data_IF_547588596560
#
_entry.id   IF_547588596560
#
_cell.length_a   1.000
_cell.length_b   1.000
_cell.length_c   1.000
_cell.angle_alpha   90.00
_cell.angle_beta   90.00
_cell.angle_gamma   90.00
#
_symmetry.space_group_name_H-M   'P 1'
#
loop_
_entity.id
_entity.type
_entity.pdbx_description
1 polymer ?
#
# COMPACT_ATOMS: atom_id res chain seq x y z
N UNK A 1 -14.24 -4.56 15.96
CA UNK A 1 -12.31 -4.64 15.01
C UNK A 1 -11.42 -3.82 15.26
N UNK A 2 -10.50 -4.71 15.14
CA UNK A 2 -9.27 -4.11 15.33
C UNK A 2 -8.93 -2.76 14.45
N UNK A 3 -7.89 -1.38 14.80
CA UNK A 3 -8.27 -0.78 13.76
C UNK A 3 -7.04 -1.25 13.12
N UNK A 4 -7.23 -1.33 11.41
CA UNK A 4 -6.14 -1.27 10.45
C UNK A 4 -4.96 -0.87 10.53
N UNK A 5 -3.96 -1.13 10.81
CA UNK A 5 -2.48 -0.31 10.99
C UNK A 5 -2.34 -0.15 9.51
N UNK A 6 -1.74 0.82 8.74
CA UNK A 6 -1.32 1.23 7.82
C UNK A 6 -0.11 0.47 7.70
N UNK A 7 0.89 0.76 9.10
CA UNK A 7 2.41 0.10 8.91
C UNK A 7 2.61 -1.34 9.59
N UNK A 8 3.29 -1.83 9.44
CA UNK A 8 3.96 -2.87 10.37
C UNK A 8 5.04 -2.90 10.87
N UNK A 9 5.26 -3.29 12.51
CA UNK A 9 5.90 -2.63 13.13
C UNK A 9 7.37 -2.18 12.94
N UNK A 10 8.09 -3.17 12.34
CA UNK A 10 9.48 -3.08 11.91
C UNK A 10 9.29 -1.64 11.12
N UNK A 11 8.31 -1.34 10.23
CA UNK A 11 8.12 -0.23 9.13
C UNK A 11 7.95 1.40 10.34
N UNK A 12 7.20 0.65 11.29
CA UNK A 12 7.54 1.85 12.01
C UNK A 12 8.42 2.46 12.96
N UNK A 13 9.36 1.25 13.32
CA UNK A 13 10.53 1.15 14.29
C UNK A 13 11.43 2.37 12.57
N UNK A 14 11.88 1.47 11.22
CA UNK A 14 12.16 2.72 10.60
C UNK A 14 12.32 3.80 10.64
N UNK A 15 10.70 4.62 10.52
CA UNK A 15 10.20 5.95 10.07
C UNK A 15 10.28 6.68 11.10
N UNK A 16 9.93 6.32 12.46
CA UNK A 16 9.80 6.83 14.04
C UNK A 16 10.76 7.17 15.17
N UNK A 17 11.51 5.56 14.66
CA UNK A 17 12.40 5.49 15.85
C UNK A 17 13.62 6.27 15.87
N UNK A 18 14.31 6.04 17.05
CA UNK A 18 15.91 6.56 17.30
C UNK A 18 16.87 5.92 16.92
N UNK A 19 17.53 6.61 16.16
CA UNK A 19 18.78 5.70 15.77
C UNK A 19 19.69 5.25 16.92
N UNK A 20 20.31 4.05 16.78
CA UNK A 20 21.21 3.22 17.88
C UNK A 20 22.03 2.74 17.48
N UNK A 21 22.50 2.72 15.81
CA UNK A 21 24.15 2.78 15.42
C UNK A 21 24.50 3.98 14.89
N UNK A 22 25.97 3.86 15.19
CA UNK A 22 26.84 5.04 15.49
C UNK A 22 26.64 5.86 14.00
N UNK A 23 26.57 5.32 12.92
CA UNK A 23 26.27 5.84 11.56
C UNK A 23 25.78 7.05 11.34
N UNK A 24 23.94 6.31 11.90
CA UNK A 24 22.88 7.34 12.24
C UNK A 24 23.01 8.05 13.25
N UNK A 25 23.85 7.78 14.22
CA UNK A 25 23.65 8.84 15.49
C UNK A 25 24.62 10.24 15.26
N UNK A 26 25.62 10.09 14.40
CA UNK A 26 26.54 10.46 13.77
C UNK A 26 26.11 11.61 12.77
N UNK A 27 25.13 11.11 11.67
CA UNK A 27 24.46 11.65 10.56
C UNK A 27 23.19 12.73 11.42
N UNK A 28 22.63 12.65 12.08
CA UNK A 28 21.94 12.80 12.97
C UNK A 28 21.83 13.90 14.06
N UNK A 29 22.50 13.14 14.75
CA UNK A 29 22.21 13.92 15.77
C UNK A 29 23.98 14.74 16.57
N UNK A 30 24.74 14.99 15.67
CA UNK A 30 25.70 15.82 15.99
C UNK A 30 25.42 17.17 16.42
N UNK A 31 26.08 17.81 17.78
CA UNK A 31 25.57 19.02 18.02
C UNK A 31 26.65 20.00 17.22
N UNK A 32 26.11 21.46 16.48
CA UNK A 32 27.25 22.31 16.72
C UNK A 32 27.26 23.17 16.92
N UNK A 33 28.73 23.96 17.31
CA UNK A 33 28.69 24.94 18.38
C UNK A 33 27.78 25.67 18.90
N UNK A 34 26.87 26.34 17.94
CA UNK A 34 25.73 26.81 18.58
C UNK A 34 24.84 26.02 19.35
N UNK A 35 24.84 24.62 19.05
CA UNK A 35 23.54 24.13 19.48
C UNK A 35 23.97 23.58 21.20
N UNK A 36 25.60 23.61 20.86
CA UNK A 36 26.36 22.92 22.46
C UNK A 36 25.91 24.66 23.38
N UNK A 37 25.89 25.79 22.78
CA UNK A 37 25.63 26.68 23.79
C UNK A 37 24.40 27.16 23.97
N UNK A 38 23.45 26.59 23.13
CA UNK A 38 21.82 26.93 23.36
C UNK A 38 21.86 26.00 24.52
N UNK A 39 22.27 24.60 24.29
CA UNK A 39 22.39 23.53 25.60
C UNK A 39 22.75 24.00 26.90
N UNK A 40 23.93 24.73 26.77
CA UNK A 40 24.69 25.05 28.21
C UNK A 40 23.76 26.21 28.46
N UNK A 41 22.98 26.83 27.97
CA UNK A 41 22.00 27.85 29.03
C UNK A 41 21.14 27.05 29.61
N UNK A 42 20.75 26.04 29.88
CA UNK A 42 19.99 25.12 30.88
C UNK A 42 20.98 25.08 32.00
N UNK A 43 19.70 25.14 33.57
CA UNK A 43 20.56 24.50 34.78
C UNK A 43 20.52 23.61 35.04
N UNK A 44 21.79 22.84 35.41
CA UNK A 44 22.09 21.75 35.83
C UNK A 44 22.06 20.29 34.72
N UNK A 45 22.88 19.26 34.94
CA UNK A 45 22.95 18.43 33.77
C UNK A 45 22.39 17.87 32.80
N UNK A 46 20.82 17.38 34.05
CA UNK A 46 19.79 16.45 33.42
C UNK A 46 18.85 17.76 32.20
N UNK A 47 18.78 18.33 32.63
CA UNK A 47 18.46 19.53 31.94
C UNK A 47 18.95 19.82 30.65
N UNK A 48 20.50 20.29 30.40
CA UNK A 48 21.17 20.09 29.68
C UNK A 48 21.07 19.11 28.77
N UNK A 49 21.60 17.41 28.99
CA UNK A 49 20.95 16.24 28.38
C UNK A 49 19.76 16.36 27.75
N UNK A 50 18.88 16.74 28.72
CA UNK A 50 17.64 16.24 27.93
C UNK A 50 16.91 17.75 27.31
N UNK A 51 17.49 18.87 27.35
CA UNK A 51 17.38 19.90 25.78
C UNK A 51 18.03 19.38 24.97
N UNK A 52 19.35 18.71 24.79
CA UNK A 52 19.91 18.19 23.62
C UNK A 52 19.47 16.99 23.24
N UNK A 53 18.67 16.16 23.81
CA UNK A 53 18.11 14.82 23.56
C UNK A 53 16.61 15.46 23.28
N UNK A 54 16.24 16.41 23.02
CA UNK A 54 14.91 16.84 22.60
C UNK A 54 15.63 17.68 21.20
N UNK A 55 16.48 18.59 21.43
CA UNK A 55 16.85 19.15 19.97
C UNK A 55 17.35 18.38 18.49
N UNK A 56 17.83 17.01 19.50
CA UNK A 56 17.68 15.66 18.39
C UNK A 56 16.91 15.34 17.98
N UNK A 57 15.69 15.01 18.90
CA UNK A 57 14.62 14.61 18.33
C UNK A 57 13.52 15.18 17.49
N UNK A 58 13.80 16.67 17.64
CA UNK A 58 13.10 17.69 17.04
C UNK A 58 13.95 17.53 15.36
N UNK A 59 15.39 17.64 15.32
CA UNK A 59 15.80 17.78 13.89
C UNK A 59 15.30 16.28 12.96
N UNK A 60 15.98 15.26 13.70
CA UNK A 60 15.36 13.87 13.41
C UNK A 60 15.01 13.16 14.83
N UNK A 61 13.49 12.25 14.52
CA UNK A 61 12.93 11.96 13.53
C UNK A 61 11.74 13.26 12.57
N UNK A 62 11.70 14.28 13.80
CA UNK A 62 11.05 15.27 13.62
C UNK A 62 10.25 15.62 14.47
N UNK A 63 9.96 14.82 15.56
CA UNK A 63 8.84 14.53 16.86
C UNK A 63 9.62 15.17 18.18
N UNK A 64 8.91 15.47 18.70
CA UNK A 64 8.82 15.65 20.19
C UNK A 64 9.37 14.40 21.19
N UNK A 65 9.81 14.92 22.14
CA UNK A 65 10.17 13.69 23.24
C UNK A 65 9.04 13.31 24.29
N UNK A 66 8.01 12.22 23.87
CA UNK A 66 6.84 11.73 24.85
C UNK A 66 6.99 11.63 26.15
N UNK A 67 6.11 11.40 27.05
CA UNK A 67 6.10 11.58 28.25
C UNK A 67 6.45 10.52 28.81
N UNK A 68 7.52 10.17 29.59
CA UNK A 68 8.48 9.19 30.43
C UNK A 68 9.34 7.94 29.26
N UNK A 69 9.19 8.94 27.89
CA UNK A 69 10.12 8.43 26.58
C UNK A 69 11.34 7.86 27.28
N UNK A 70 12.21 7.06 27.49
CA UNK A 70 13.71 6.87 27.62
C UNK A 70 14.09 6.72 25.83
N UNK A 71 15.03 7.44 26.04
CA UNK A 71 15.62 7.60 24.41
C UNK A 71 16.88 5.94 24.98
N UNK A 72 17.30 5.14 23.30
CA UNK A 72 18.51 4.09 23.43
C UNK A 72 19.13 4.99 24.38
N UNK A 73 19.74 3.66 25.16
CA UNK A 73 21.08 4.04 25.82
C UNK A 73 22.65 4.62 25.05
N UNK A 74 22.57 4.23 23.55
CA UNK A 74 23.59 4.52 22.40
C UNK A 74 23.07 6.24 22.66
N UNK A 75 22.00 6.44 21.82
CA UNK A 75 21.71 7.83 21.71
C UNK A 75 21.77 8.64 23.12
N UNK A 76 21.66 8.26 24.15
CA UNK A 76 22.31 9.05 25.29
C UNK A 76 23.35 9.07 25.64
N UNK A 77 24.37 8.01 25.57
CA UNK A 77 25.62 8.46 25.69
C UNK A 77 26.41 9.06 24.82
N UNK A 78 25.89 9.18 23.67
CA UNK A 78 26.67 9.89 22.35
C UNK A 78 26.39 11.30 21.98
N UNK A 79 24.78 11.58 23.00
CA UNK A 79 24.92 13.29 23.14
C UNK A 79 25.31 13.59 24.63
N UNK A 80 25.39 13.13 25.27
CA UNK A 80 25.80 13.03 26.43
C UNK A 80 27.77 13.58 26.31
N UNK A 81 28.25 12.77 25.86
CA UNK A 81 29.67 13.15 25.66
C UNK A 81 30.18 14.20 24.45
N UNK A 82 28.68 14.59 23.67
CA UNK A 82 28.95 15.93 23.04
C UNK A 82 29.03 17.30 23.91
N UNK A 83 28.22 16.62 25.23
CA UNK A 83 27.71 18.58 26.25
C UNK A 83 28.30 18.06 27.74
N UNK A 84 29.31 16.67 27.55
CA UNK A 84 30.14 17.39 28.96
C UNK A 84 29.16 16.25 30.20
N UNK A 85 28.30 15.45 30.17
CA UNK A 85 27.70 14.88 31.29
C UNK A 85 27.60 13.64 31.54
N UNK A 86 27.04 13.06 32.26
CA UNK A 86 26.93 11.91 32.52
C UNK A 86 25.51 11.47 31.55
N UNK A 87 25.44 10.39 31.34
CA UNK A 87 23.96 9.76 30.65
C UNK A 87 23.03 9.65 31.77
N UNK A 88 23.84 9.04 33.04
CA UNK A 88 22.69 8.53 34.23
C UNK A 88 21.96 9.52 34.47
N UNK A 89 22.49 11.01 34.23
CA UNK A 89 21.47 12.08 34.77
C UNK A 89 20.10 12.32 33.59
N UNK A 90 20.06 12.06 33.08
CA UNK A 90 18.68 12.08 32.35
C UNK A 90 18.09 10.99 32.92
N UNK A 91 17.58 10.45 33.87
CA UNK A 91 16.56 9.99 34.74
C UNK A 91 15.93 10.82 35.42
N UNK A 92 16.73 12.04 35.95
CA UNK A 92 16.07 13.23 36.69
C UNK A 92 15.68 14.33 35.35
N UNK A 93 15.54 13.97 34.57
CA UNK A 93 15.09 14.77 33.42
C UNK A 93 13.51 14.73 33.60
N UNK A 94 12.92 16.03 33.35
CA UNK A 94 11.44 16.26 33.17
C UNK A 94 10.68 15.17 33.77
N UNK A 95 11.14 14.81 35.44
CA UNK A 95 10.33 14.67 36.29
C UNK A 95 9.03 15.67 36.43
N UNK A 96 8.56 16.49 36.36
CA UNK A 96 7.29 17.64 35.70
C UNK A 96 7.61 17.86 34.52
N UNK A 97 6.49 17.41 33.93
CA UNK A 97 6.01 17.57 32.41
C UNK A 97 6.54 19.44 31.62
N UNK A 98 6.02 20.13 32.69
CA UNK A 98 6.23 21.50 32.45
C UNK A 98 7.76 22.37 31.58
N UNK A 99 8.70 21.53 32.49
CA UNK A 99 9.79 21.27 32.06
C UNK A 99 10.08 20.82 30.91
N UNK A 100 9.90 19.89 29.90
CA UNK A 100 9.71 19.12 29.06
C UNK A 100 8.86 20.37 27.80
N UNK A 101 7.85 20.83 28.61
CA UNK A 101 6.85 21.84 27.48
C UNK A 101 7.80 22.52 27.42
N UNK A 102 8.31 23.16 28.10
CA UNK A 102 8.73 24.48 28.09
C UNK A 102 10.09 24.30 27.40
N UNK A 103 11.17 23.39 27.15
CA UNK A 103 12.25 22.83 26.29
C UNK A 103 11.24 22.61 24.84
N UNK A 104 10.66 21.90 24.75
CA UNK A 104 9.96 22.26 23.08
C UNK A 104 9.51 23.47 22.84
N UNK A 105 9.13 24.02 23.44
CA UNK A 105 8.68 25.44 23.31
C UNK A 105 9.69 26.62 22.77
N UNK A 106 10.92 26.43 23.74
CA UNK A 106 12.07 27.13 23.12
C UNK A 106 12.97 26.69 21.79
N UNK A 107 13.43 25.28 21.91
CA UNK A 107 13.31 24.41 20.65
C UNK A 107 12.46 25.05 19.33
N UNK A 108 11.16 24.93 19.63
CA UNK A 108 10.24 25.21 18.41
C UNK A 108 10.74 26.62 18.29
N UNK A 109 10.99 27.83 18.54
CA UNK A 109 11.82 28.76 18.26
C UNK A 109 13.35 28.64 17.36
N UNK A 110 14.02 28.32 18.46
CA UNK A 110 15.56 27.90 17.88
C UNK A 110 16.05 27.25 16.77
N UNK A 111 14.97 26.39 16.54
CA UNK A 111 14.48 25.22 15.23
C UNK A 111 13.89 25.88 14.17
N UNK A 112 13.16 26.83 13.98
CA UNK A 112 12.29 27.59 13.40
C UNK A 112 11.29 26.12 13.04
N UNK A 113 10.88 25.66 13.76
CA UNK A 113 9.68 25.00 13.70
C UNK A 113 8.52 25.51 14.45
N UNK A 114 7.73 24.16 13.97
CA UNK A 114 6.18 24.56 14.93
C UNK A 114 5.31 23.34 15.13
N UNK A 115 4.13 23.49 15.33
CA UNK A 115 3.29 22.45 15.71
C UNK A 115 2.60 22.33 14.51
N UNK A 116 2.31 20.99 14.03
CA UNK A 116 1.26 20.58 12.63
C UNK A 116 -0.29 21.16 12.67
N UNK A 117 -0.84 21.64 11.89
CA UNK A 117 -1.90 22.58 11.81
C UNK A 117 -2.85 21.92 10.79
N UNK A 118 -4.05 22.29 10.39
CA UNK A 118 -4.98 21.36 9.25
C UNK A 118 -4.17 21.60 7.86
N UNK A 119 -3.93 22.72 7.91
CA UNK A 119 -2.87 22.93 6.46
C UNK A 119 -1.86 21.69 6.47
N UNK A 120 -1.21 21.62 7.16
CA UNK A 120 -0.04 20.69 7.10
C UNK A 120 -0.52 19.34 6.83
N UNK A 121 -1.77 18.97 7.52
CA UNK A 121 -2.54 17.83 7.87
C UNK A 121 -3.15 17.48 6.38
N UNK A 122 -3.54 18.42 5.69
CA UNK A 122 -4.23 18.88 4.01
C UNK A 122 -3.32 18.51 3.17
N UNK A 123 -1.87 19.36 3.35
CA UNK A 123 -0.96 18.77 2.63
C UNK A 123 -0.18 17.67 2.29
N UNK A 124 -0.03 17.04 3.66
CA UNK A 124 0.11 15.56 4.18
C UNK A 124 -0.41 14.70 3.34
N UNK A 125 -2.58 14.51 3.50
CA UNK A 125 -3.06 14.00 2.92
C UNK A 125 -2.82 13.96 1.15
N UNK A 126 -2.56 15.36 0.56
CA UNK A 126 -2.69 15.13 -0.68
C UNK A 126 -1.51 14.80 -1.58
N UNK A 127 -0.35 14.90 -0.64
CA UNK A 127 1.06 13.80 -1.30
C UNK A 127 0.66 12.31 -0.72
N UNK A 128 0.04 12.04 0.33
CA UNK A 128 0.04 10.32 0.30
C UNK A 128 -1.40 10.03 -0.68
N UNK A 129 -2.13 10.94 -0.97
CA UNK A 129 -2.68 10.16 -2.51
C UNK A 129 -2.16 9.97 -3.40
N UNK A 130 -1.07 11.01 -3.69
CA UNK A 130 -0.59 10.93 -5.32
C UNK A 130 0.14 9.45 -5.38
N UNK A 131 0.77 9.43 -3.86
CA UNK A 131 1.50 7.98 -3.12
C UNK A 131 0.84 6.82 -3.47
N UNK A 132 -0.31 7.16 -3.31
CA UNK A 132 -1.34 5.75 -3.06
C UNK A 132 -1.59 5.74 -4.43
N UNK A 133 -1.57 6.44 -5.49
CA UNK A 133 -2.12 6.10 -6.42
C UNK A 133 -1.32 5.36 -6.92
N UNK A 134 -0.33 5.00 -6.92
CA UNK A 134 0.85 4.00 -7.66
C UNK A 134 0.93 2.78 -6.04
N UNK A 135 2.05 1.52 -6.55
CA UNK A 135 1.61 0.39 -5.78
C UNK A 135 1.57 0.44 -3.74
N UNK A 136 0.30 -0.07 -3.90
CA UNK A 136 -0.62 0.04 -2.32
C UNK A 136 0.75 -0.42 -1.28
N UNK A 137 1.87 0.53 -1.18
CA UNK A 137 3.00 0.63 -0.18
C UNK A 137 2.91 1.11 1.20
N UNK A 138 2.13 0.61 2.36
CA UNK A 138 1.56 1.47 4.00
C UNK A 138 3.46 2.24 4.25
N UNK A 139 4.34 1.96 3.87
CA UNK A 139 5.61 2.45 4.17
C UNK A 139 6.13 3.78 3.34
N UNK A 140 5.82 3.55 1.54
CA UNK A 140 5.98 4.71 0.83
C UNK A 140 4.64 5.99 1.15
N UNK A 141 3.64 5.72 1.82
CA UNK A 141 2.74 6.50 2.01
C UNK A 141 3.04 7.11 3.35
N UNK A 142 3.84 6.61 4.15
CA UNK A 142 3.85 7.19 5.31
C UNK A 142 5.06 8.37 5.61
N UNK A 143 5.91 7.65 4.55
CA UNK A 143 7.37 8.40 3.87
C UNK A 143 6.76 9.85 3.37
N UNK A 144 5.88 9.51 2.56
CA UNK A 144 5.67 10.63 2.01
C UNK A 144 5.09 12.05 2.83
N UNK A 145 3.88 11.31 3.78
CA UNK A 145 3.47 12.26 5.22
C UNK A 145 4.51 12.77 5.78
N UNK A 146 5.18 11.64 6.47
CA UNK A 146 6.35 12.43 6.83
C UNK A 146 7.15 13.75 6.14
N UNK A 147 7.61 13.40 5.22
CA UNK A 147 8.44 14.57 4.37
C UNK A 147 7.96 15.71 4.33
N UNK A 148 6.38 15.82 3.76
CA UNK A 148 5.45 16.86 3.66
C UNK A 148 5.92 17.84 5.18
N UNK A 149 5.44 16.91 5.57
CA UNK A 149 5.62 17.72 7.39
C UNK A 149 6.82 18.43 7.54
N UNK A 150 7.94 17.49 6.99
CA UNK A 150 9.18 17.91 7.67
C UNK A 150 9.88 19.15 6.44
N UNK A 151 9.34 19.60 5.14
CA UNK A 151 9.24 20.52 4.22
C UNK A 151 8.67 21.73 4.70
N UNK A 152 7.19 21.68 5.47
CA UNK A 152 6.70 22.61 6.17
C UNK A 152 7.02 23.40 7.03
N UNK A 153 8.48 22.85 8.08
CA UNK A 153 8.69 22.91 8.97
C UNK A 153 7.73 22.78 9.96
N UNK A 154 7.16 21.54 10.03
CA UNK A 154 6.28 21.20 10.97
C UNK A 154 7.08 19.97 11.86
N UNK A 155 6.66 19.86 13.24
CA UNK A 155 7.01 18.73 13.84
C UNK A 155 5.89 17.73 13.32
N UNK A 156 6.19 16.41 13.40
CA UNK A 156 5.51 15.15 12.87
C UNK A 156 4.45 14.79 14.22
N UNK A 157 3.40 14.61 14.08
CA UNK A 157 2.22 15.14 14.97
C UNK A 157 2.05 12.77 15.07
N UNK A 158 1.76 12.61 16.60
CA UNK A 158 1.60 11.11 16.85
C UNK A 158 1.23 10.57 15.66
N UNK A 159 1.90 9.20 16.03
CA UNK A 159 1.98 8.38 14.72
C UNK A 159 0.43 7.72 14.00
N UNK A 160 -0.21 7.46 15.31
CA UNK A 160 -1.91 7.39 14.74
C UNK A 160 -2.53 8.04 14.12
N UNK A 161 -1.85 9.65 14.07
CA UNK A 161 -2.32 10.58 13.27
C UNK A 161 -1.70 10.28 11.64
N UNK A 162 -0.53 10.03 11.58
CA UNK A 162 0.03 9.73 10.27
C UNK A 162 -0.51 8.74 9.68
N UNK A 163 -0.60 7.34 10.20
CA UNK A 163 -1.20 6.47 9.84
C UNK A 163 -2.99 6.69 9.60
N UNK A 164 -3.33 7.37 9.98
CA UNK A 164 -4.85 7.97 9.78
C UNK A 164 -4.96 8.43 8.61
N UNK A 165 -3.71 9.53 8.49
CA UNK A 165 -3.83 10.31 7.24
C UNK A 165 -3.72 9.18 5.73
N UNK A 166 -2.83 8.76 6.26
CA UNK A 166 -1.86 7.60 4.82
C UNK A 166 -3.12 6.69 4.59
N UNK A 167 -4.41 5.80 5.61
CA UNK A 167 -5.41 5.23 5.72
C UNK A 167 -6.55 5.59 4.95
N UNK A 168 -6.32 6.91 4.90
CA UNK A 168 -7.59 7.79 4.21
C UNK A 168 -7.16 8.46 2.98
N UNK A 169 -5.94 8.55 2.95
CA UNK A 169 -5.01 8.52 1.21
C UNK A 169 -5.72 7.09 0.46
N UNK A 170 -5.56 6.26 0.86
CA UNK A 170 -5.65 4.73 0.38
C UNK A 170 -7.04 4.76 -0.05
N UNK A 171 -7.87 5.39 0.61
CA UNK A 171 -9.21 4.98 0.28
C UNK A 171 -9.69 6.09 -0.29
N UNK A 172 -9.37 7.29 -0.33
CA UNK A 172 -9.68 8.08 -1.43
C UNK A 172 -8.97 7.45 -2.77
N UNK A 173 -7.88 7.14 -2.78
CA UNK A 173 -7.14 6.92 -4.03
C UNK A 173 -7.71 5.58 -5.16
N UNK A 174 -8.07 4.84 -3.80
CA UNK A 174 -8.84 3.52 -4.29
C UNK A 174 -10.26 3.66 -4.79
N UNK A 175 -11.25 4.80 -3.89
CA UNK A 175 -12.35 5.31 -4.63
C UNK A 175 -12.12 6.15 -6.11
N UNK A 176 -11.09 6.35 -6.22
CA UNK A 176 -10.94 7.13 -7.24
C UNK A 176 -10.19 6.27 -8.56
N UNK A 177 -10.31 5.21 -8.57
CA UNK A 177 -9.78 4.27 -9.34
C UNK A 177 -10.92 3.30 -9.61
N UNK A 178 -11.66 3.33 -8.77
CA UNK A 178 -12.91 2.58 -8.59
C UNK A 178 -13.89 2.83 -9.85
N UNK A 179 -13.89 4.97 -9.96
CA UNK A 179 -15.09 6.10 -10.34
C UNK A 179 -14.30 5.87 -11.67
N UNK A 180 -13.26 5.93 -11.73
CA UNK A 180 -12.42 6.32 -12.92
C UNK A 180 -12.92 5.13 -14.01
N UNK A 181 -12.89 3.79 -13.23
CA UNK A 181 -13.28 2.77 -14.12
C UNK A 181 -14.53 2.72 -14.55
N UNK A 182 -15.57 3.47 -14.06
CA UNK A 182 -16.75 2.98 -14.07
C UNK A 182 -17.58 4.51 -14.97
N UNK A 183 -17.08 5.25 -14.34
CA UNK A 183 -18.26 6.94 -14.77
C UNK A 183 -18.46 6.85 -16.28
N UNK A 184 -17.77 6.10 -16.91
CA UNK A 184 -18.61 6.44 -18.48
C UNK A 184 -19.19 5.28 -19.08
N UNK A 185 -19.39 4.56 -18.01
CA UNK A 185 -20.93 3.15 -17.94
C UNK A 185 -21.86 3.66 -18.12
N UNK A 186 -22.69 3.35 -18.61
CA UNK A 186 -24.07 3.70 -18.14
C UNK A 186 -24.62 2.53 -17.23
N UNK A 187 -25.39 4.10 -16.89
CA UNK A 187 -26.37 3.17 -15.55
C UNK A 187 -27.03 1.79 -15.62
N UNK A 188 -27.70 1.59 -16.97
CA UNK A 188 -28.32 0.28 -16.89
C UNK A 188 -27.51 -0.58 -17.58
N UNK A 189 -26.15 -0.43 -18.00
CA UNK A 189 -25.39 -1.48 -17.95
C UNK A 189 -24.53 -2.10 -16.89
N UNK A 190 -24.38 -1.43 -15.96
CA UNK A 190 -24.12 -1.21 -14.52
C UNK A 190 -24.89 -1.85 -13.79
N UNK A 191 -25.93 -1.78 -14.23
CA UNK A 191 -27.13 -2.79 -13.29
C UNK A 191 -27.30 -4.26 -13.83
N UNK A 192 -27.11 -4.14 -15.47
CA UNK A 192 -26.96 -5.49 -16.01
C UNK A 192 -25.57 -6.36 -15.39
N UNK A 193 -24.55 -5.55 -14.93
CA UNK A 193 -23.40 -6.39 -14.55
C UNK A 193 -23.35 -6.66 -13.26
N UNK A 194 -24.28 -5.97 -12.08
CA UNK A 194 -24.57 -6.20 -10.90
C UNK A 194 -25.41 -7.82 -10.85
N UNK A 195 -26.18 -8.19 -11.81
CA UNK A 195 -26.96 -9.25 -12.27
C UNK A 195 -26.10 -10.81 -12.09
N UNK A 196 -24.92 -10.29 -12.80
CA UNK A 196 -23.70 -11.30 -12.67
C UNK A 196 -23.16 -12.09 -11.07
N UNK A 197 -23.64 -11.31 -10.16
CA UNK A 197 -23.53 -11.59 -9.06
C UNK A 197 -25.09 -12.84 -8.61
N UNK A 198 -25.99 -12.81 -9.29
CA UNK A 198 -27.14 -13.77 -9.01
C UNK A 198 -27.55 -14.64 -9.24
N UNK A 199 -27.72 -15.66 -8.93
CA UNK A 199 -28.28 -17.42 -9.38
C UNK A 199 -28.39 -17.24 -10.57
N UNK A 200 -28.18 -17.75 -11.88
CA UNK A 200 -28.55 -17.79 -13.21
C UNK A 200 -29.25 -19.25 -12.73
N UNK A 201 -30.58 -19.28 -13.22
CA UNK A 201 -31.39 -20.76 -13.07
C UNK A 201 -30.61 -21.55 -14.61
N UNK A 202 -30.12 -21.00 -15.03
CA UNK A 202 -30.16 -21.83 -16.72
C UNK A 202 -28.63 -22.46 -16.29
N UNK A 203 -27.87 -22.25 -15.30
CA UNK A 203 -26.31 -22.97 -15.16
C UNK A 203 -26.43 -23.40 -13.40
N UNK A 204 -27.20 -22.93 -12.70
CA UNK A 204 -27.08 -22.90 -11.95
C UNK A 204 -26.15 -22.61 -10.30
N UNK A 205 -25.59 -21.56 -11.31
CA UNK A 205 -24.56 -20.84 -10.55
C UNK A 205 -24.67 -19.43 -11.04
N UNK A 206 -23.90 -18.48 -10.12
CA UNK A 206 -23.21 -17.10 -10.79
C UNK A 206 -22.67 -17.10 -11.97
N UNK A 207 -23.09 -15.97 -13.07
CA UNK A 207 -22.01 -15.99 -14.07
C UNK A 207 -21.22 -15.30 -13.59
N UNK A 208 -20.88 -14.64 -12.81
CA UNK A 208 -19.13 -14.38 -11.91
C UNK A 208 -18.10 -15.28 -11.96
N UNK A 209 -18.78 -16.28 -11.02
CA UNK A 209 -18.37 -17.42 -10.82
C UNK A 209 -18.09 -17.82 -11.99
N UNK A 210 -18.94 -18.74 -12.60
CA UNK A 210 -18.81 -19.28 -14.04
C UNK A 210 -17.71 -18.81 -14.60
N UNK A 211 -17.79 -17.46 -14.75
CA UNK A 211 -16.58 -17.17 -15.90
C UNK A 211 -15.60 -17.82 -15.42
N UNK A 212 -14.89 -17.57 -13.79
CA UNK A 212 -13.76 -17.68 -13.21
C UNK A 212 -13.66 -18.74 -13.33
N UNK A 213 -14.14 -19.97 -12.97
CA UNK A 213 -14.10 -21.42 -12.95
C UNK A 213 -14.50 -22.04 -14.42
N UNK A 214 -13.18 -21.65 -15.28
CA UNK A 214 -12.90 -22.07 -16.71
C UNK A 214 -12.13 -23.39 -16.40
N UNK A 215 -12.22 -24.71 -17.45
CA UNK A 215 -11.78 -25.81 -17.41
C UNK A 215 -9.85 -25.19 -17.79
N UNK A 216 -9.21 -25.88 -16.96
CA UNK A 216 -7.51 -26.04 -17.77
C UNK A 216 -7.17 -27.23 -18.53
N UNK A 217 -7.64 -28.12 -17.94
CA UNK A 217 -7.21 -29.57 -19.54
C UNK A 217 -7.26 -29.69 -20.48
N UNK A 218 -6.84 -30.18 -21.42
CA UNK A 218 -7.11 -29.88 -22.89
C UNK A 218 -7.90 -30.95 -23.65
N UNK A 219 -9.00 -30.32 -23.77
CA UNK A 219 -10.11 -31.02 -24.51
C UNK A 219 -10.97 -30.46 -25.46
N UNK A 220 -11.68 -30.90 -26.38
CA UNK A 220 -12.29 -30.28 -26.85
C UNK A 220 -13.78 -29.96 -26.48
N UNK A 221 -14.51 -30.77 -25.77
CA UNK A 221 -15.57 -30.09 -24.96
C UNK A 221 -15.26 -28.93 -24.24
N UNK A 222 -13.90 -28.50 -23.70
CA UNK A 222 -13.38 -27.90 -22.64
C UNK A 222 -12.79 -26.45 -23.30
N UNK A 223 -12.54 -26.94 -25.17
CA UNK A 223 -12.45 -25.67 -25.44
C UNK A 223 -13.53 -24.76 -26.03
N UNK A 224 -14.87 -25.86 -26.92
CA UNK A 224 -16.25 -25.09 -26.57
C UNK A 224 -16.46 -24.38 -25.30
N UNK A 225 -16.13 -25.15 -24.17
CA UNK A 225 -16.98 -24.10 -22.86
C UNK A 225 -15.83 -22.66 -22.78
N UNK A 226 -15.07 -22.95 -23.22
CA UNK A 226 -14.17 -21.92 -23.36
C UNK A 226 -14.70 -20.52 -24.26
N UNK A 227 -14.74 -21.12 -25.86
CA UNK A 227 -15.34 -19.78 -26.58
C UNK A 227 -16.98 -19.83 -25.81
N UNK A 228 -17.67 -20.44 -25.48
CA UNK A 228 -18.98 -19.68 -24.77
C UNK A 228 -18.84 -18.55 -23.68
N UNK A 229 -17.82 -18.97 -23.04
CA UNK A 229 -17.26 -17.68 -22.03
C UNK A 229 -16.62 -16.52 -22.56
N UNK A 230 -16.09 -16.85 -23.73
CA UNK A 230 -15.22 -15.83 -24.92
C UNK A 230 -16.95 -14.99 -25.13
N UNK A 231 -17.65 -15.71 -26.08
CA UNK A 231 -18.81 -15.67 -26.12
C UNK A 231 -19.60 -14.32 -25.57
N UNK A 232 -20.28 -14.79 -24.23
CA UNK A 232 -20.61 -14.39 -23.29
C UNK A 232 -19.74 -12.90 -23.01
N UNK A 233 -18.58 -12.95 -22.92
CA UNK A 233 -18.07 -12.13 -22.36
C UNK A 233 -18.33 -10.59 -23.22
N UNK A 234 -18.04 -11.02 -24.84
CA UNK A 234 -18.20 -10.08 -25.63
C UNK A 234 -19.56 -9.57 -25.87
N UNK A 235 -20.72 -10.48 -25.23
CA UNK A 235 -22.04 -9.63 -25.23
C UNK A 235 -22.04 -8.64 -24.09
N UNK A 236 -21.34 -8.63 -23.45
CA UNK A 236 -20.98 -7.40 -21.97
C UNK A 236 -20.59 -6.12 -22.64
N UNK A 237 -20.41 -6.39 -23.77
CA UNK A 237 -19.73 -4.82 -24.52
C UNK A 237 -18.62 -3.97 -23.63
N UNK A 238 -18.17 -4.38 -22.67
CA UNK A 238 -17.21 -3.55 -21.64
C UNK A 238 -15.74 -3.27 -22.38
N UNK A 239 -15.45 -2.57 -22.67
CA UNK A 239 -14.33 -1.61 -23.45
C UNK A 239 -12.85 -2.19 -22.46
N UNK A 240 -12.30 -2.90 -23.08
CA UNK A 240 -10.86 -3.18 -22.37
C UNK A 240 -10.04 -1.93 -22.28
N UNK A 241 -9.68 -0.99 -23.37
CA UNK A 241 -8.90 0.34 -22.62
C UNK A 241 -9.78 0.99 -21.74
N UNK A 242 -10.72 0.79 -20.65
CA UNK A 242 -11.02 0.90 -19.53
C UNK A 242 -10.04 0.85 -18.52
N UNK A 243 -9.64 0.11 -18.71
CA UNK A 243 -7.77 -0.26 -17.85
C UNK A 243 -6.86 0.87 -17.76
N UNK A 244 -6.74 1.75 -18.69
CA UNK A 244 -5.66 2.52 -19.24
C UNK A 244 -5.83 3.56 -18.25
N UNK A 245 -7.21 3.72 -17.64
CA UNK A 245 -7.57 4.69 -17.26
C UNK A 245 -7.08 4.66 -15.57
N UNK A 246 -6.45 3.56 -15.08
CA UNK A 246 -6.20 3.25 -13.83
C UNK A 246 -4.92 2.70 -13.51
N UNK A 247 -4.04 3.34 -12.99
CA UNK A 247 -2.83 3.53 -12.71
C UNK A 247 -2.38 1.28 -12.32
N UNK A 248 -0.91 1.30 -13.42
CA UNK A 248 -0.76 -0.48 -13.08
C UNK A 248 -0.68 -0.76 -11.61
N UNK A 249 -0.46 -0.62 -10.80
CA UNK A 249 -0.42 -1.20 -9.61
C UNK A 249 -1.24 -0.66 -8.83
N UNK A 250 -2.49 -0.13 -9.04
CA UNK A 250 -4.06 0.25 -8.66
C UNK A 250 -5.18 -1.03 -9.28
N UNK A 251 -4.25 -1.19 -10.60
CA UNK A 251 -5.53 -1.94 -11.77
C UNK A 251 -4.85 -3.49 -10.88
N UNK A 252 -3.61 -3.80 -10.37
CA UNK A 252 -3.39 -5.01 -9.91
C UNK A 252 -3.67 -5.28 -8.67
N UNK A 253 -3.70 -4.49 -8.14
CA UNK A 253 -4.31 -4.58 -6.29
C UNK A 253 -6.02 -4.89 -6.54
N UNK A 254 -6.56 -4.41 -7.98
CA UNK A 254 -7.91 -4.68 -8.33
C UNK A 254 -8.47 -5.76 -7.90
N UNK A 255 -6.96 -6.27 -9.28
CA UNK A 255 -7.42 -7.63 -9.47
C UNK A 255 -7.02 -8.54 -8.42
N UNK A 256 -6.30 -8.20 -7.65
CA UNK A 256 -5.50 -9.40 -6.73
C UNK A 256 -7.24 -9.21 -5.58
N UNK A 257 -7.63 -8.32 -5.37
CA UNK A 257 -8.98 -8.36 -4.43
C UNK A 257 -9.69 -8.71 -5.00
N UNK A 258 -10.55 -8.42 -6.18
CA UNK A 258 -11.03 -9.60 -7.29
C UNK A 258 -10.93 -10.95 -7.37
N UNK A 259 -10.10 -11.26 -7.53
CA UNK A 259 -9.04 -12.67 -7.06
C UNK A 259 -10.10 -13.35 -6.07
N UNK A 260 -10.01 -12.84 -4.65
CA UNK A 260 -10.19 -13.41 -3.58
C UNK A 260 -11.49 -12.97 -3.33
N UNK A 261 -12.21 -12.54 -3.93
CA UNK A 261 -13.35 -12.12 -3.88
C UNK A 261 -14.36 -12.77 -4.35
N UNK A 262 -15.18 -14.07 -3.21
CA UNK A 262 -16.67 -14.75 -4.07
C UNK A 262 -17.98 -13.83 -4.19
N UNK A 263 -18.82 -14.31 -5.32
CA UNK A 263 -20.05 -13.54 -5.80
C UNK A 263 -21.12 -13.11 -4.11
N UNK A 264 -20.78 -13.68 -3.27
CA UNK A 264 -21.97 -13.28 -1.96
C UNK A 264 -20.97 -12.08 -1.57
N UNK A 265 -19.87 -11.97 -1.73
CA UNK A 265 -18.97 -10.89 -0.58
C UNK A 265 -18.63 -9.74 -1.58
N UNK A 266 -18.79 -9.86 -3.23
CA UNK A 266 -18.54 -8.58 -3.98
C UNK A 266 -20.25 -7.89 -4.10
N UNK A 267 -21.48 -8.50 -3.60
CA UNK A 267 -22.84 -8.04 -3.17
C UNK A 267 -22.87 -7.26 -2.13
N UNK A 268 -21.72 -7.73 -0.81
CA UNK A 268 -22.27 -6.73 0.60
C UNK A 268 -21.29 -5.53 -0.18
N UNK A 269 -20.44 -5.61 -1.13
CA UNK A 269 -20.11 -3.89 -1.51
C UNK A 269 -21.11 -2.85 -1.53
N UNK A 270 -20.79 -1.63 -1.63
CA UNK A 270 -21.26 -0.61 -1.99
C UNK A 270 -21.24 -0.82 -3.46
N UNK A 271 -22.27 -0.15 -4.37
CA UNK A 271 -22.27 -0.38 -5.63
C UNK A 271 -21.16 0.13 -6.40
N UNK A 272 -20.58 1.49 -5.68
CA UNK A 272 -19.31 1.82 -6.79
C UNK A 272 -18.26 0.62 -6.79
N UNK A 273 -17.92 0.50 -5.48
CA UNK A 273 -17.33 -0.88 -5.62
C UNK A 273 -16.82 -2.22 -6.02
N UNK A 274 -18.39 -2.68 -6.00
CA UNK A 274 -18.90 -3.68 -6.38
C UNK A 274 -18.78 -3.92 -7.98
N UNK A 275 -19.42 -2.74 -8.69
CA UNK A 275 -19.16 -2.54 -10.06
C UNK A 275 -17.98 -2.60 -10.57
N UNK A 276 -17.15 -1.63 -10.55
CA UNK A 276 -15.38 -1.63 -10.55
C UNK A 276 -14.77 -2.52 -10.37
N UNK A 277 -15.18 -3.54 -9.26
CA UNK A 277 -14.33 -4.90 -9.71
C UNK A 277 -14.99 -6.07 -10.32
N UNK A 278 -16.49 -5.67 -10.50
CA UNK A 278 -16.83 -6.64 -11.83
C UNK A 278 -16.58 -6.15 -13.09
N UNK A 279 -16.13 -4.84 -13.27
CA UNK A 279 -15.88 -4.32 -14.71
C UNK A 279 -14.43 -4.93 -14.39
N UNK A 280 -13.06 -4.99 -13.48
CA UNK A 280 -12.04 -5.16 -13.71
C UNK A 280 -11.71 -6.51 -14.09
N UNK A 281 -12.58 -7.59 -13.21
CA UNK A 281 -12.58 -8.86 -13.12
C UNK A 281 -13.60 -9.18 -14.86
N UNK A 282 -13.99 -8.37 -15.54
CA UNK A 282 -14.44 -8.97 -16.79
C UNK A 282 -13.18 -8.53 -17.90
N UNK A 283 -12.78 -7.45 -17.49
CA UNK A 283 -11.51 -7.13 -18.89
C UNK A 283 -10.36 -8.32 -18.43
N UNK A 284 -9.98 -8.40 -17.13
CA UNK A 284 -9.37 -9.70 -17.51
C UNK A 284 -9.71 -10.95 -17.31
N UNK A 285 -10.54 -11.80 -17.08
CA UNK A 285 -11.30 -12.82 -17.59
C UNK A 285 -11.12 -13.07 -19.44
N UNK A 286 -11.37 -11.70 -20.21
CA UNK A 286 -11.52 -11.16 -21.47
C UNK A 286 -10.18 -12.00 -21.75
N UNK A 287 -9.20 -11.00 -21.56
CA UNK A 287 -7.75 -11.19 -21.65
C UNK A 287 -7.43 -12.22 -21.52
N UNK A 288 -7.34 -13.42 -20.28
CA UNK A 288 -7.69 -14.63 -19.71
C UNK A 288 -7.91 -15.71 -20.62
N UNK A 289 -9.54 -15.64 -20.92
CA UNK A 289 -9.80 -16.35 -21.54
C UNK A 289 -9.73 -17.16 -22.90
N UNK A 290 -9.14 -16.03 -23.74
CA UNK A 290 -8.84 -15.63 -24.74
C UNK A 290 -7.45 -16.38 -25.03
N UNK A 291 -6.54 -16.19 -24.01
CA UNK A 291 -5.09 -16.49 -24.25
C UNK A 291 -5.07 -18.16 -24.08
N UNK A 292 -6.05 -18.39 -23.30
CA UNK A 292 -6.19 -19.36 -22.34
C UNK A 292 -7.13 -20.90 -23.11
N UNK A 293 -8.18 -20.27 -24.68
CA UNK A 293 -8.63 -20.79 -25.54
C UNK A 293 -7.96 -21.04 -26.86
N UNK A 294 -6.76 -20.15 -26.78
CA UNK A 294 -5.73 -20.30 -27.89
C UNK A 294 -4.97 -21.37 -27.82
N UNK A 295 -4.30 -21.33 -26.00
CA UNK A 295 -3.21 -22.25 -25.84
C UNK A 295 -3.83 -23.62 -26.18
N UNK A 296 -5.23 -23.87 -25.71
CA UNK A 296 -5.91 -25.16 -26.05
C UNK A 296 -6.21 -25.57 -27.00
N UNK A 297 -6.27 -24.78 -27.91
CA UNK A 297 -6.74 -24.96 -29.62
C UNK A 297 -5.43 -25.68 -30.05
N UNK A 298 -3.86 -24.77 -29.56
CA UNK A 298 -2.83 -25.28 -30.17
C UNK A 298 -2.16 -26.60 -29.60
N UNK A 299 -2.86 -27.05 -28.07
CA UNK A 299 -2.22 -28.36 -27.72
C UNK A 299 -3.56 -29.43 -28.40
N UNK A 300 -4.94 -29.09 -28.84
CA UNK A 300 -5.24 -29.80 -29.05
C UNK A 300 -5.10 -30.09 -30.72
N UNK A 301 -4.26 -29.35 -31.57
CA UNK A 301 -4.02 -29.72 -33.23
C UNK A 301 -2.85 -30.19 -32.82
N UNK A 302 -2.09 -29.74 -31.81
CA UNK A 302 -0.58 -30.43 -31.79
C UNK A 302 -1.05 -31.94 -31.29
N UNK A 303 -1.65 -32.33 -30.75
CA UNK A 303 -1.97 -33.91 -30.14
C UNK A 303 -2.87 -34.39 -31.54
N UNK A 304 -3.45 -33.77 -32.56
CA UNK A 304 -4.29 -34.40 -33.93
C UNK A 304 -2.82 -34.73 -34.69
N UNK A 305 -2.10 -33.65 -34.95
CA UNK A 305 -0.59 -34.06 -35.75
C UNK A 305 -0.19 -34.86 -35.56
N UNK A 306 0.06 -35.42 -33.94
CA UNK A 306 1.03 -36.15 -33.58
C UNK A 306 0.31 -37.49 -33.97
N UNK A 307 -1.08 -38.01 -33.55
CA UNK A 307 -1.49 -39.11 -33.54
C UNK A 307 -1.68 -39.63 -35.23
N UNK A 308 -1.79 -38.62 -36.05
CA UNK A 308 -1.98 -38.79 -37.28
C UNK A 308 -0.49 -39.19 -38.12
N UNK A 309 0.94 -38.68 -36.99
CA UNK A 309 2.56 -38.76 -37.99
C UNK A 309 2.55 -40.22 -36.90
N UNK A 310 1.67 -40.75 -35.74
CA UNK A 310 2.42 -41.83 -35.32
C UNK A 310 1.69 -43.01 -36.18
N UNK A 311 0.09 -42.64 -36.49
CA UNK A 311 -0.57 -43.76 -37.43
C UNK A 311 0.49 -43.71 -38.89
N UNK A 312 0.77 -42.63 -39.00
CA UNK A 312 1.62 -42.80 -40.40
C UNK A 312 2.76 -43.52 -40.55
N UNK A 313 3.76 -43.57 -39.11
CA UNK A 313 4.83 -43.64 -38.88
C UNK A 313 4.74 -45.44 -38.38
N UNK A 314 3.44 -46.14 -37.77
CA UNK A 314 3.27 -47.58 -37.94
C UNK A 314 2.90 -48.10 -39.06
N UNK A 315 1.73 -47.55 -39.83
CA UNK A 315 1.81 -48.42 -41.19
C UNK A 315 3.33 -48.20 -41.84
N UNK A 316 4.12 -47.37 -41.88
CA UNK A 316 5.44 -47.71 -42.25
C UNK A 316 6.08 -48.72 -41.99
N UNK A 317 6.16 -48.87 -40.65
CA UNK A 317 6.57 -50.25 -39.99
C UNK A 317 5.90 -51.05 -40.23
N UNK A 318 4.53 -51.72 -40.39
CA UNK A 318 3.50 -52.80 -40.68
C UNK A 318 3.88 -53.05 -42.36
N UNK A 319 4.39 -52.12 -43.34
CA UNK A 319 4.83 -52.20 -44.36
C UNK A 319 6.08 -52.87 -44.97
N UNK A 320 7.09 -52.53 -44.09
CA UNK A 320 8.26 -53.00 -44.27
C UNK A 320 8.31 -54.56 -44.16
N UNK A 321 8.84 -55.53 -45.53
CA UNK A 321 8.99 -56.72 -45.71
C UNK A 321 10.16 -57.07 -44.31
N UNK A 322 10.04 -58.59 -44.30
CA UNK A 322 11.41 -58.98 -43.62
C UNK A 322 12.73 -59.23 -44.57
#
# INVERSE_FOLDING_TARGET
>A
MGKRKLLKAQERLKLFDVPADEDSLIRHYSLSPADRLEVGLRRREHNQLGYAVQLCLMRYPGRVLGPDEIPPRAMLKYVAGQVGVDPGTFALYARREETRRDHTARLMVYLGTRSATGQDRRAALLAAIQTATMPDDGAAIASSIVATFRERGSLLPAIDTIERIGLAARAIARRRAERALIEEIPLDKLQLLDRLLEVDPAIAQTRFHWLRSAPEAPGASNLVGLTERVAFLRTLEIDPNLQLRVPSGRWDQMIREGNATPAWLANDFNASRRRALIVAQIIKLGQKLTDDAVTMFIKLMGRLFSQANNRKKQRHMDCRPD
#
